data_IF_309018331101
#
_entry.id   IF_309018331101
#
_cell.length_a   1.000
_cell.length_b   1.000
_cell.length_c   1.000
_cell.angle_alpha   90.00
_cell.angle_beta   90.00
_cell.angle_gamma   90.00
#
_symmetry.space_group_name_H-M   'P 1'
#
loop_
_entity.id
_entity.type
_entity.pdbx_description
1 polymer ?
#
# COMPACT_ATOMS: atom_id res chain seq x y z
N UNK A 1 26.15 -2.37 3.57
CA UNK A 1 25.23 -3.44 3.89
C UNK A 1 23.46 -3.93 3.45
N UNK A 2 23.28 -4.20 2.39
CA UNK A 2 21.69 -4.41 1.75
C UNK A 2 21.22 -5.82 2.23
N UNK A 3 20.26 -5.22 3.68
CA UNK A 3 19.43 -6.26 4.36
C UNK A 3 18.40 -6.70 2.82
N UNK A 4 18.55 -7.74 2.11
CA UNK A 4 17.19 -8.05 0.99
C UNK A 4 16.44 -9.14 2.69
N UNK A 5 15.27 -8.20 3.22
CA UNK A 5 14.83 -8.82 4.07
C UNK A 5 13.35 -9.39 3.33
N UNK A 6 13.48 -10.89 2.53
CA UNK A 6 12.19 -11.55 2.80
C UNK A 6 10.89 -11.56 3.62
N UNK A 7 10.34 -10.80 3.68
CA UNK A 7 9.41 -10.38 4.38
C UNK A 7 8.31 -11.31 4.44
N UNK A 8 8.11 -12.47 5.84
CA UNK A 8 7.62 -13.44 5.95
C UNK A 8 5.68 -13.07 6.60
N UNK A 9 4.95 -13.57 5.52
CA UNK A 9 3.12 -13.43 5.80
C UNK A 9 3.14 -12.75 7.09
N UNK A 10 3.42 -13.79 8.26
CA UNK A 10 2.91 -13.41 9.46
C UNK A 10 3.33 -12.03 10.45
N UNK A 11 4.01 -11.28 9.12
CA UNK A 11 4.19 -9.90 9.72
C UNK A 11 3.37 -8.96 9.76
N UNK A 12 2.28 -9.08 9.12
CA UNK A 12 1.59 -8.02 8.54
C UNK A 12 0.19 -7.24 9.29
N UNK A 13 0.47 -6.51 9.85
CA UNK A 13 -0.44 -6.21 10.93
C UNK A 13 -2.23 -5.87 10.39
N UNK A 14 -2.20 -5.30 9.07
CA UNK A 14 -3.28 -5.00 8.44
C UNK A 14 -3.71 -6.17 7.30
N UNK A 15 -4.40 -7.23 7.39
CA UNK A 15 -4.42 -8.67 6.45
C UNK A 15 -5.20 -7.74 5.37
N UNK A 16 -6.29 -7.55 5.95
CA UNK A 16 -7.73 -6.68 4.86
C UNK A 16 -7.28 -5.82 4.27
N UNK A 17 -6.06 -4.68 4.45
CA UNK A 17 -5.89 -3.79 3.96
C UNK A 17 -4.35 -3.76 2.94
N UNK A 18 -3.80 -4.87 3.51
CA UNK A 18 -3.09 -5.41 2.06
C UNK A 18 -3.57 -6.35 1.09
N UNK A 19 -4.60 -7.00 1.08
CA UNK A 19 -5.87 -7.56 0.42
C UNK A 19 -6.44 -6.39 -0.39
N UNK A 20 -6.82 -5.81 0.33
CA UNK A 20 -7.28 -4.26 -0.48
C UNK A 20 -6.29 -3.97 -1.65
N UNK A 21 -5.15 -3.47 -1.15
CA UNK A 21 -4.39 -3.20 -2.06
C UNK A 21 -3.49 -4.12 -2.85
N UNK A 22 -3.86 -5.53 -2.58
CA UNK A 22 -3.48 -6.40 -3.47
C UNK A 22 -3.98 -6.27 -4.98
N UNK A 23 -5.79 -6.33 -4.37
CA UNK A 23 -6.95 -6.49 -5.26
C UNK A 23 -6.54 -5.11 -6.46
N UNK A 24 -6.28 -3.80 -6.09
CA UNK A 24 -6.04 -2.89 -6.15
C UNK A 24 -5.05 -2.36 -7.48
N UNK A 25 -3.87 -3.18 -7.18
CA UNK A 25 -2.34 -3.31 -7.85
C UNK A 25 -2.83 -3.94 -9.10
N UNK A 26 -3.92 -5.02 -8.96
CA UNK A 26 -3.90 -6.53 -9.80
C UNK A 26 -4.69 -5.58 -10.90
N UNK A 27 -5.82 -4.77 -10.81
CA UNK A 27 -6.78 -4.18 -11.44
C UNK A 27 -5.80 -2.47 -12.10
N UNK A 28 -4.86 -2.29 -11.74
CA UNK A 28 -4.36 -1.20 -12.07
C UNK A 28 -3.67 -1.88 -12.90
N UNK A 29 -2.62 -3.08 -12.76
CA UNK A 29 -1.81 -3.87 -13.67
C UNK A 29 -2.52 -4.47 -15.05
N UNK A 30 -3.63 -4.85 -14.87
CA UNK A 30 -4.64 -4.92 -15.59
C UNK A 30 -4.96 -4.18 -17.03
N UNK A 31 -5.36 -2.78 -16.80
CA UNK A 31 -5.91 -1.43 -16.86
C UNK A 31 -4.73 -1.47 -17.92
N UNK A 32 -3.87 -1.18 -17.33
CA UNK A 32 -2.51 -0.92 -17.38
C UNK A 32 -1.83 -2.06 -18.98
N UNK A 33 -1.80 -2.98 -18.99
CA UNK A 33 -1.44 -4.44 -19.13
C UNK A 33 0.58 -4.55 -19.01
N UNK A 34 0.14 -4.15 -17.83
CA UNK A 34 1.49 -4.50 -16.96
C UNK A 34 1.53 -5.50 -16.37
N UNK A 35 2.49 -6.05 -15.81
CA UNK A 35 2.74 -7.15 -14.73
C UNK A 35 2.70 -6.20 -13.20
N UNK A 36 2.36 -7.38 -12.31
CA UNK A 36 1.57 -6.14 -11.43
C UNK A 36 2.53 -6.00 -10.22
N UNK A 37 3.62 -6.32 -10.84
CA UNK A 37 4.83 -6.01 -10.03
C UNK A 37 5.59 -4.79 -10.96
N UNK A 38 5.15 -3.94 -11.61
CA UNK A 38 5.76 -3.00 -12.37
C UNK A 38 4.78 -1.48 -11.83
N UNK A 39 3.73 -1.94 -11.44
CA UNK A 39 2.61 -0.95 -10.72
C UNK A 39 3.96 -0.73 -9.38
N UNK A 40 3.16 -1.74 -8.32
CA UNK A 40 4.41 -1.73 -6.86
C UNK A 40 4.94 -3.12 -6.65
N UNK A 41 6.09 -3.00 -6.38
CA UNK A 41 6.45 -4.25 -5.86
C UNK A 41 5.92 -4.54 -4.07
N UNK A 42 5.89 -5.98 -4.05
CA UNK A 42 5.19 -5.98 -2.79
C UNK A 42 6.14 -5.70 -1.64
N UNK A 43 7.18 -4.92 -1.38
CA UNK A 43 8.05 -4.98 -0.27
C UNK A 43 7.31 -3.20 0.03
N UNK A 44 7.02 -2.37 -1.03
CA UNK A 44 6.45 -1.07 -1.18
C UNK A 44 5.32 -1.84 -0.29
N UNK A 45 4.27 -3.00 -0.87
CA UNK A 45 2.88 -2.92 -0.64
C UNK A 45 2.66 -3.13 1.34
N UNK A 46 3.76 -3.66 1.81
CA UNK A 46 3.82 -3.91 2.94
C UNK A 46 4.21 -3.37 3.95
N UNK A 47 5.40 -2.09 3.51
CA UNK A 47 5.52 -0.99 4.47
C UNK A 47 4.44 -0.07 3.96
N UNK A 48 3.80 0.23 3.08
CA UNK A 48 1.84 0.97 3.51
C UNK A 48 1.31 0.49 3.90
N UNK A 49 0.88 -0.63 3.83
CA UNK A 49 0.27 -1.41 5.02
C UNK A 49 0.52 -1.12 6.50
N UNK A 50 2.15 -1.51 6.89
CA UNK A 50 2.26 -1.26 8.00
C UNK A 50 2.93 0.45 8.83
N UNK A 51 2.91 1.75 7.64
CA UNK A 51 3.26 2.87 7.89
C UNK A 51 1.76 3.83 8.25
N UNK A 52 0.68 2.46 7.63
CA UNK A 52 -0.45 3.74 7.13
C UNK A 52 -0.30 4.78 6.83
N UNK A 53 0.27 5.60 5.77
CA UNK A 53 0.48 6.91 5.39
C UNK A 53 -0.85 7.83 5.14
N UNK A 54 -1.12 8.81 5.59
CA UNK A 54 -2.62 9.41 5.48
C UNK A 54 -1.69 10.45 4.05
N UNK A 55 -0.74 10.36 3.90
CA UNK A 55 -0.73 11.98 2.88
C UNK A 55 0.96 11.31 2.26
N UNK A 56 0.79 11.69 1.13
CA UNK A 56 2.28 11.49 -0.16
C UNK A 56 3.37 11.97 0.78
N UNK A 57 3.59 12.80 1.59
CA UNK A 57 4.69 12.93 2.12
C UNK A 57 5.10 11.41 3.23
N UNK A 58 4.03 11.19 3.68
CA UNK A 58 4.21 9.56 4.14
C UNK A 58 4.48 8.59 4.00
N UNK A 59 3.52 8.50 2.14
CA UNK A 59 3.80 7.45 1.63
C UNK A 59 5.44 7.23 0.33
N UNK A 60 5.87 8.51 0.54
CA UNK A 60 7.05 8.70 -0.03
C UNK A 60 8.26 8.46 0.86
N UNK A 61 7.91 8.78 2.28
CA UNK A 61 8.82 8.00 3.29
C UNK A 61 8.72 6.02 3.38
N UNK A 62 7.80 5.82 3.04
CA UNK A 62 7.67 4.31 3.08
C UNK A 62 9.25 3.75 2.22
N UNK A 63 9.86 3.03 2.97
CA UNK A 63 10.54 2.23 1.95
C UNK A 63 10.15 1.46 0.86
N UNK A 64 10.80 1.72 -0.41
CA UNK A 64 10.90 0.92 -1.48
C UNK A 64 9.33 1.65 -2.45
N UNK A 65 8.90 2.77 -1.56
CA UNK A 65 8.35 3.62 -2.51
C UNK A 65 8.93 4.97 -2.87
N UNK A 66 8.77 5.13 -4.36
CA UNK A 66 9.46 5.79 -5.18
C UNK A 66 8.21 7.16 -5.32
N UNK A 67 9.04 8.43 -5.76
CA UNK A 67 8.64 9.69 -5.91
C UNK A 67 7.39 9.24 -7.46
N UNK A 68 7.76 8.56 -8.08
CA UNK A 68 7.09 8.42 -9.63
C UNK A 68 5.74 7.44 -9.12
N UNK A 69 5.68 6.44 -8.44
CA UNK A 69 5.06 5.76 -7.21
C UNK A 69 3.94 6.61 -7.00
N UNK A 70 4.39 7.38 -5.86
CA UNK A 70 3.58 8.47 -5.41
C UNK A 70 2.73 9.61 -6.29
N UNK A 71 3.45 10.27 -7.24
CA UNK A 71 2.57 10.70 -8.38
C UNK A 71 1.65 9.86 -9.61
N UNK A 72 1.90 9.07 -9.45
CA UNK A 72 0.84 8.29 -10.18
C UNK A 72 -0.47 7.38 -9.55
N UNK A 73 0.40 6.54 -8.61
CA UNK A 73 -0.77 6.00 -7.65
C UNK A 73 -0.96 6.47 -6.11
N UNK A 74 -0.45 7.57 -5.07
CA UNK A 74 -0.40 7.95 -4.41
C UNK A 74 -1.65 8.32 -3.80
N UNK A 75 -2.61 9.00 -4.72
CA UNK A 75 -3.79 8.98 -4.73
C UNK A 75 -5.06 8.11 -4.71
N UNK A 76 -4.93 7.42 -4.90
CA UNK A 76 -5.72 6.11 -5.37
C UNK A 76 -5.08 4.92 -3.65
N UNK A 77 -3.93 4.91 -3.90
CA UNK A 77 -3.40 4.07 -2.05
C UNK A 77 -3.87 5.02 -1.17
N UNK A 78 -3.28 6.03 -0.91
CA UNK A 78 -4.17 6.86 0.28
C UNK A 78 -5.82 6.92 0.50
N UNK A 79 -6.57 6.74 -1.14
CA UNK A 79 -7.97 6.56 -0.75
C UNK A 79 -8.23 5.79 -0.59
N UNK A 80 -7.66 4.22 -0.54
CA UNK A 80 -7.89 2.99 -0.07
C UNK A 80 -7.36 2.94 1.37
N UNK A 81 -6.49 3.57 1.98
CA UNK A 81 -5.97 3.53 3.39
C UNK A 81 -7.26 4.28 4.22
N UNK A 82 -7.48 5.12 3.65
CA UNK A 82 -8.15 6.27 4.25
C UNK A 82 -9.92 5.28 4.14
N UNK A 83 -10.35 4.66 3.11
CA UNK A 83 -11.69 3.85 3.41
C UNK A 83 -11.25 2.72 4.30
N UNK A 84 -10.28 1.97 4.16
CA UNK A 84 -9.82 1.40 5.42
C UNK A 84 -9.91 1.80 6.73
N UNK A 85 -9.38 2.34 7.17
CA UNK A 85 -9.42 3.29 8.63
C UNK A 85 -10.46 3.50 8.46
N UNK A 86 -11.49 4.67 8.11
CA UNK A 86 -13.05 4.91 8.08
C UNK A 86 -13.95 3.80 8.73
N UNK A 87 -13.61 2.65 7.65
CA UNK A 87 -14.53 1.40 8.24
C UNK A 87 -13.98 1.00 9.27
N UNK A 88 -12.70 0.86 9.75
CA UNK A 88 -12.33 0.31 11.21
C UNK A 88 -12.53 1.13 12.22
N UNK A 89 -12.59 2.94 11.83
CA UNK A 89 -13.29 3.76 13.27
C UNK A 89 -14.40 3.92 13.37
N UNK A 90 -15.35 3.65 12.74
CA UNK A 90 -16.69 3.61 12.75
C UNK A 90 -17.37 3.57 13.77
N UNK A 91 -16.43 2.10 14.73
CA UNK A 91 -16.20 1.48 15.97
C UNK A 91 -16.66 2.00 17.22
N UNK A 92 -16.00 3.19 16.93
CA UNK A 92 -15.28 5.03 17.81
C UNK A 92 -16.54 5.78 18.06
N UNK A 93 -17.40 5.68 16.86
CA UNK A 93 -18.81 7.03 17.77
C UNK A 93 -19.88 6.04 17.21
N UNK A 94 -20.38 5.82 18.87
CA UNK A 94 -22.11 5.71 18.88
C UNK A 94 -22.26 5.88 20.78
#
# INVERSE_FOLDING_TARGET
>A
KKKTTVIASDEIPHPALYEELRSWRKEEAEDRSLPVYAIMHQKALLGIVQSLPTSDKELLAVPHVGKRTVQQYGESILQIIKTFVQSADVTKSV
#
